data_IF_917531394716
#
_entry.id   IF_917531394716
#
_cell.length_a   1.000
_cell.length_b   1.000
_cell.length_c   1.000
_cell.angle_alpha   90.00
_cell.angle_beta   90.00
_cell.angle_gamma   90.00
#
_symmetry.space_group_name_H-M   'P 1'
#
loop_
_entity.id
_entity.type
_entity.pdbx_description
1 polymer ?
#
# COMPACT_ATOMS: atom_id res chain seq x y z
N UNK A 1 67.08 52.75 8.62
CA UNK A 1 65.81 52.45 9.16
C UNK A 1 65.44 50.65 8.69
N UNK A 2 65.94 49.61 9.27
CA UNK A 2 65.63 48.03 8.74
C UNK A 2 64.61 47.70 9.26
N UNK A 3 63.60 47.34 8.46
CA UNK A 3 62.14 46.72 8.93
C UNK A 3 62.02 45.34 8.79
N UNK A 4 62.26 44.33 10.00
CA UNK A 4 62.08 43.01 10.14
C UNK A 4 60.72 42.65 9.90
N UNK A 5 60.91 42.05 9.00
CA UNK A 5 60.06 40.68 8.04
C UNK A 5 59.45 39.61 9.31
N UNK A 6 57.86 40.01 9.43
CA UNK A 6 57.65 38.70 10.80
C UNK A 6 57.06 37.82 9.67
N UNK A 7 57.84 36.45 9.61
CA UNK A 7 56.98 35.10 9.46
C UNK A 7 56.24 34.30 9.97
N UNK A 8 55.07 34.60 9.61
CA UNK A 8 54.06 33.85 10.33
C UNK A 8 53.75 32.55 10.47
N UNK A 9 54.58 31.58 11.20
CA UNK A 9 54.40 29.82 11.26
C UNK A 9 53.02 29.37 10.93
N UNK A 10 52.45 29.06 9.85
CA UNK A 10 51.59 28.29 9.52
C UNK A 10 51.78 27.25 10.76
N UNK A 11 51.08 26.86 11.52
CA UNK A 11 50.86 25.62 12.23
C UNK A 11 49.85 24.35 11.16
N UNK A 12 50.50 23.81 10.42
CA UNK A 12 49.61 22.56 9.74
C UNK A 12 49.36 21.32 11.00
N UNK A 13 48.30 21.87 11.54
CA UNK A 13 48.25 20.38 12.79
C UNK A 13 47.67 19.09 11.59
N UNK A 14 48.42 18.20 11.59
CA UNK A 14 48.50 17.06 11.12
C UNK A 14 47.51 16.12 11.72
N UNK A 15 45.68 16.10 10.97
CA UNK A 15 45.18 15.22 11.62
C UNK A 15 45.46 14.36 12.19
N UNK A 16 45.37 13.58 13.59
CA UNK A 16 45.59 12.07 13.79
C UNK A 16 45.22 10.83 13.49
N UNK A 17 45.76 10.15 12.98
CA UNK A 17 45.12 9.28 12.52
C UNK A 17 43.73 8.48 13.37
N UNK A 18 43.58 8.67 14.80
CA UNK A 18 42.57 8.38 15.46
C UNK A 18 41.44 9.58 15.18
N UNK A 19 41.88 10.75 15.01
CA UNK A 19 40.56 11.25 15.03
C UNK A 19 39.67 11.03 13.07
N UNK A 20 40.90 10.78 12.19
CA UNK A 20 40.50 9.93 11.07
C UNK A 20 39.55 8.92 11.23
N UNK A 21 39.92 8.13 11.73
CA UNK A 21 38.96 7.21 11.79
C UNK A 21 37.86 7.12 13.08
N UNK A 22 37.63 7.84 13.87
CA UNK A 22 36.91 8.30 14.19
C UNK A 22 35.72 8.68 12.97
N UNK A 23 36.02 9.98 12.56
CA UNK A 23 35.34 10.60 11.58
C UNK A 23 34.57 9.35 10.41
N UNK A 24 35.30 8.61 9.96
CA UNK A 24 34.83 7.97 8.99
C UNK A 24 33.78 6.79 9.47
N UNK A 25 34.07 6.31 10.84
CA UNK A 25 33.18 5.68 11.49
C UNK A 25 31.76 6.18 11.98
N UNK A 26 31.92 7.16 12.47
CA UNK A 26 30.66 8.39 12.22
C UNK A 26 30.03 8.80 11.40
N UNK A 27 30.67 8.73 9.80
CA UNK A 27 29.89 8.73 8.83
C UNK A 27 29.44 7.49 8.17
N UNK A 28 30.11 6.11 8.74
CA UNK A 28 29.81 4.89 8.67
C UNK A 28 27.82 4.96 9.10
N UNK A 29 27.92 5.02 10.13
CA UNK A 29 26.69 4.94 11.12
C UNK A 29 25.72 6.10 10.76
N UNK A 30 26.26 7.26 10.15
CA UNK A 30 25.31 7.99 9.69
C UNK A 30 24.56 7.86 8.40
N UNK A 31 25.93 7.61 7.75
CA UNK A 31 25.25 6.82 5.89
C UNK A 31 24.47 5.35 6.01
N UNK A 32 24.55 4.43 7.57
CA UNK A 32 24.07 3.20 7.74
C UNK A 32 22.74 3.83 7.79
N UNK A 33 22.36 5.22 8.25
CA UNK A 33 20.82 5.66 8.92
C UNK A 33 19.82 6.42 7.54
N UNK A 34 21.09 7.29 7.26
CA UNK A 34 20.54 7.95 6.37
C UNK A 34 20.12 7.34 4.71
N UNK A 35 20.81 6.57 4.50
CA UNK A 35 20.71 5.56 2.95
C UNK A 35 19.58 5.04 2.95
N UNK A 36 19.22 4.14 3.91
CA UNK A 36 17.83 3.68 3.85
C UNK A 36 16.75 4.06 3.81
N UNK A 37 16.92 5.45 4.53
CA UNK A 37 15.62 6.13 4.86
C UNK A 37 15.40 7.54 3.59
N UNK A 38 16.40 7.34 2.75
CA UNK A 38 16.41 8.35 1.55
C UNK A 38 16.17 7.63 0.24
N UNK A 39 16.14 6.18 0.40
CA UNK A 39 15.26 5.07 -0.87
C UNK A 39 13.86 5.23 -1.02
N UNK A 40 13.28 5.55 -0.16
CA UNK A 40 11.92 5.67 -0.13
C UNK A 40 11.20 7.23 -0.59
N UNK A 41 12.42 7.94 -0.82
CA UNK A 41 11.99 9.76 -0.29
C UNK A 41 11.87 9.76 -2.25
N UNK A 42 12.80 9.52 -2.76
CA UNK A 42 12.66 9.37 -4.35
C UNK A 42 11.62 8.35 -4.92
N UNK A 43 11.35 7.36 -4.64
CA UNK A 43 10.38 6.64 -5.00
C UNK A 43 9.09 7.11 -4.82
N UNK A 44 8.92 8.01 -3.30
CA UNK A 44 7.57 8.82 -3.20
C UNK A 44 7.23 9.84 -4.06
N UNK A 45 8.88 10.40 -4.50
CA UNK A 45 8.50 11.40 -5.24
C UNK A 45 7.87 11.47 -7.02
N UNK A 46 8.72 10.42 -7.37
CA UNK A 46 7.96 9.69 -8.56
C UNK A 46 6.98 9.57 -8.71
N UNK A 47 5.99 8.46 -7.75
CA UNK A 47 4.77 8.11 -7.13
C UNK A 47 3.79 9.03 -8.12
N UNK A 48 3.91 10.64 -6.92
CA UNK A 48 3.51 11.87 -6.86
C UNK A 48 3.21 12.21 -8.43
N UNK A 49 4.24 12.59 -8.69
CA UNK A 49 4.97 13.18 -10.05
C UNK A 49 3.32 12.26 -11.03
N UNK A 50 3.75 10.81 -11.31
CA UNK A 50 2.64 9.65 -12.00
C UNK A 50 1.47 9.53 -11.52
N UNK A 51 0.83 9.98 -10.50
CA UNK A 51 -0.38 10.44 -9.83
C UNK A 51 -0.78 11.85 -10.82
N UNK A 52 0.18 12.90 -10.35
CA UNK A 52 -0.33 14.24 -10.78
C UNK A 52 -0.66 13.87 -12.69
N UNK A 53 0.38 13.20 -13.45
CA UNK A 53 0.22 12.76 -14.82
C UNK A 53 -1.21 12.37 -15.10
N UNK A 54 -1.53 11.09 -14.26
CA UNK A 54 -2.81 10.53 -14.45
C UNK A 54 -3.66 11.67 -14.33
N UNK A 55 -3.86 12.83 -12.80
CA UNK A 55 -5.15 13.77 -13.50
C UNK A 55 -4.62 14.91 -14.40
N UNK A 56 -3.55 14.57 -14.76
CA UNK A 56 -3.33 15.63 -16.31
C UNK A 56 -4.35 14.69 -17.21
N UNK A 57 -3.67 13.44 -17.74
CA UNK A 57 -4.23 12.51 -18.38
C UNK A 57 -5.99 12.07 -18.59
N UNK A 58 -6.11 12.72 -17.08
CA UNK A 58 -7.91 12.18 -17.03
C UNK A 58 -8.81 13.79 -17.69
N UNK A 59 -8.40 14.73 -17.51
CA UNK A 59 -8.40 15.95 -17.67
C UNK A 59 -8.20 16.17 -19.11
N UNK A 60 -7.40 15.60 -19.65
CA UNK A 60 -7.28 16.36 -21.85
C UNK A 60 -7.42 15.15 -21.78
N UNK A 61 -8.30 13.70 -21.56
CA UNK A 61 -9.01 12.86 -22.20
C UNK A 61 -10.00 13.55 -21.87
N UNK A 62 -10.94 13.73 -21.05
CA UNK A 62 -11.79 14.41 -21.15
C UNK A 62 -12.26 15.59 -22.18
N UNK A 63 -11.43 16.23 -22.54
CA UNK A 63 -11.51 17.43 -23.31
C UNK A 63 -11.19 16.88 -24.99
N UNK A 64 -10.34 15.73 -25.03
CA UNK A 64 -10.44 15.17 -26.20
C UNK A 64 -11.97 14.24 -26.61
N UNK A 65 -12.38 13.67 -25.92
CA UNK A 65 -13.41 13.13 -26.14
C UNK A 65 -14.76 13.96 -26.73
N UNK A 66 -14.78 14.76 -25.79
CA UNK A 66 -15.68 16.11 -25.94
C UNK A 66 -15.41 16.64 -27.37
N UNK A 67 -13.97 16.99 -28.34
CA UNK A 67 -13.85 17.86 -29.09
C UNK A 67 -14.02 16.98 -30.24
N UNK A 68 -13.96 15.49 -30.47
CA UNK A 68 -14.03 14.63 -31.41
C UNK A 68 -14.92 14.14 -31.75
N UNK A 69 -15.30 13.53 -33.22
CA UNK A 69 -16.35 12.91 -33.60
C UNK A 69 -15.87 11.42 -33.14
N UNK A 70 -15.08 10.96 -33.08
CA UNK A 70 -14.62 9.10 -32.57
C UNK A 70 -14.02 9.42 -31.81
N UNK A 71 -14.61 8.59 -30.85
CA UNK A 71 -13.95 8.32 -29.11
C UNK A 71 -12.86 6.94 -29.33
N UNK A 72 -11.35 6.94 -29.26
CA UNK A 72 -10.78 5.66 -29.35
C UNK A 72 -11.19 5.14 -27.86
N UNK A 73 -11.51 6.01 -26.97
CA UNK A 73 -11.57 5.22 -25.28
C UNK A 73 -12.45 4.33 -24.80
N UNK A 74 -13.23 4.09 -26.54
CA UNK A 74 -14.37 3.44 -25.96
C UNK A 74 -14.28 1.75 -26.56
N UNK A 75 -13.09 1.72 -27.65
CA UNK A 75 -12.95 0.18 -28.21
C UNK A 75 -11.92 -0.30 -27.37
N UNK A 76 -11.99 -1.63 -26.81
CA UNK A 76 -11.28 -1.79 -26.36
C UNK A 76 -9.90 -3.18 -26.63
N UNK A 77 -10.13 -2.95 -28.36
CA UNK A 77 -8.99 -3.35 -28.95
C UNK A 77 -7.76 -2.14 -29.06
N UNK A 78 -8.27 -1.01 -28.65
CA UNK A 78 -6.58 -0.02 -28.28
C UNK A 78 -5.89 -0.26 -27.25
N UNK A 79 -4.37 -0.34 -27.13
CA UNK A 79 -3.66 -0.67 -26.42
C UNK A 79 -3.68 0.84 -25.63
N UNK A 80 -3.07 0.61 -23.91
CA UNK A 80 -2.47 2.08 -23.15
C UNK A 80 -1.89 2.77 -23.96
N UNK A 81 -0.84 2.02 -24.73
CA UNK A 81 0.10 2.98 -25.88
C UNK A 81 -0.25 3.44 -27.23
N UNK A 82 -1.05 2.64 -27.73
CA UNK A 82 -2.02 3.48 -28.86
C UNK A 82 -2.87 5.01 -28.45
N UNK A 83 -3.48 4.41 -27.42
CA UNK A 83 -4.07 5.90 -26.70
C UNK A 83 -3.14 6.71 -26.24
N UNK A 84 -2.31 7.05 -25.74
CA UNK A 84 -1.37 7.92 -25.16
C UNK A 84 -0.82 8.58 -26.93
N UNK A 85 -0.45 7.53 -27.60
CA UNK A 85 0.06 8.22 -28.88
C UNK A 85 -0.91 8.76 -29.29
N UNK A 86 -2.38 8.36 -29.18
CA UNK A 86 -3.44 9.22 -30.13
C UNK A 86 -3.65 10.70 -29.49
N UNK A 87 -3.25 10.84 -27.86
CA UNK A 87 -3.52 12.04 -27.61
C UNK A 87 -2.08 13.05 -27.42
N UNK A 88 -0.75 12.48 -27.37
CA UNK A 88 -0.02 13.17 -28.33
C UNK A 88 0.19 13.50 -29.65
N UNK A 89 -0.39 12.82 -30.49
CA UNK A 89 -0.44 13.20 -31.90
C UNK A 89 -1.75 14.18 -32.23
N UNK A 90 -2.37 14.57 -30.98
CA UNK A 90 -3.31 15.45 -31.05
C UNK A 90 -3.31 16.98 -29.81
N UNK A 91 -1.63 16.88 -29.65
CA UNK A 91 -0.79 18.00 -28.99
C UNK A 91 -1.71 18.02 -27.16
N UNK A 92 -2.28 17.21 -26.71
CA UNK A 92 -2.66 17.09 -25.21
C UNK A 92 -2.29 16.66 -24.65
N UNK A 93 -0.85 16.35 -24.76
CA UNK A 93 0.38 15.11 -23.90
C UNK A 93 1.33 15.45 -24.34
N UNK A 94 3.15 15.70 -24.01
CA UNK A 94 4.23 15.86 -25.06
C UNK A 94 4.48 14.01 -25.63
N UNK A 95 5.22 14.03 -26.21
CA UNK A 95 5.82 12.70 -27.16
C UNK A 95 6.40 11.87 -25.69
N UNK A 96 6.76 10.66 -26.01
CA UNK A 96 7.24 9.36 -25.03
C UNK A 96 6.58 9.96 -23.33
N UNK A 97 5.60 10.07 -23.54
CA UNK A 97 4.92 10.46 -21.96
C UNK A 97 5.07 9.29 -21.25
N UNK A 98 5.20 9.09 -20.30
CA UNK A 98 6.05 7.66 -19.83
C UNK A 98 6.00 7.86 -18.10
N UNK A 99 5.68 6.59 -17.35
CA UNK A 99 6.12 7.18 -15.63
C UNK A 99 6.91 7.56 -15.66
N UNK A 100 7.25 8.08 -14.12
CA UNK A 100 8.78 8.01 -13.86
C UNK A 100 8.91 7.19 -12.91
N UNK A 101 8.15 6.32 -12.39
CA UNK A 101 8.31 5.48 -11.79
C UNK A 101 8.31 4.32 -11.92
N UNK A 102 9.23 3.72 -11.60
CA UNK A 102 9.46 1.70 -12.06
C UNK A 102 8.52 0.88 -11.75
N UNK A 103 8.15 0.31 -12.39
CA UNK A 103 7.30 -0.87 -12.34
C UNK A 103 5.81 -0.64 -12.41
N UNK A 104 5.25 1.14 -12.88
CA UNK A 104 4.00 1.43 -13.31
C UNK A 104 3.75 1.95 -14.76
N UNK A 105 2.46 1.36 -14.83
CA UNK A 105 1.85 1.99 -16.13
C UNK A 105 0.91 2.93 -16.31
N UNK A 106 0.56 4.02 -17.40
CA UNK A 106 -0.68 4.58 -17.37
C UNK A 106 -1.87 3.45 -18.09
N UNK A 107 -2.57 3.14 -17.62
CA UNK A 107 -3.74 2.41 -18.00
C UNK A 107 -5.07 2.81 -17.82
N UNK A 108 -5.60 2.68 -19.28
CA UNK A 108 -6.98 3.28 -19.39
C UNK A 108 -8.13 1.80 -18.98
N UNK A 109 -8.92 2.66 -17.76
CA UNK A 109 -9.82 1.30 -17.45
C UNK A 109 -11.02 1.97 -18.44
N UNK A 110 -11.61 0.68 -19.06
CA UNK A 110 -12.76 0.95 -19.88
C UNK A 110 -13.65 1.14 -19.25
N UNK A 111 -13.71 0.15 -18.59
CA UNK A 111 -14.61 0.51 -17.05
C UNK A 111 -15.42 1.47 -16.52
N UNK A 112 -14.32 2.12 -16.25
CA UNK A 112 -14.58 3.38 -15.35
C UNK A 112 -14.36 4.58 -16.32
N UNK A 113 -13.76 4.39 -17.51
CA UNK A 113 -13.60 5.68 -18.68
C UNK A 113 -12.65 6.78 -18.00
N UNK A 114 -11.52 5.96 -17.27
CA UNK A 114 -10.45 6.85 -16.71
C UNK A 114 -9.12 6.55 -16.70
N UNK A 115 -8.32 7.15 -17.03
CA UNK A 115 -6.83 6.78 -16.86
C UNK A 115 -6.30 6.68 -15.57
N UNK A 116 -5.59 5.33 -14.98
CA UNK A 116 -5.39 5.40 -13.15
C UNK A 116 -3.54 5.02 -13.67
N UNK A 117 -2.73 4.86 -12.57
CA UNK A 117 -1.54 3.94 -12.44
C UNK A 117 -2.09 2.50 -12.39
N UNK A 118 -0.94 1.75 -12.58
CA UNK A 118 -1.26 0.43 -12.75
C UNK A 118 0.22 -0.38 -12.12
N UNK A 119 -0.42 -1.02 -11.15
CA UNK A 119 1.39 -1.75 -10.95
C UNK A 119 1.87 -3.02 -11.58
N UNK A 120 2.71 -2.76 -12.17
CA UNK A 120 3.62 -4.03 -12.75
C UNK A 120 3.99 -5.08 -11.95
N UNK A 121 3.74 -4.60 -10.88
CA UNK A 121 4.70 -5.41 -9.80
C UNK A 121 3.61 -6.34 -8.53
N UNK A 122 2.46 -5.27 -8.59
CA UNK A 122 1.37 -5.81 -7.67
C UNK A 122 0.08 -6.07 -8.47
N UNK A 123 0.10 -5.90 -9.41
CA UNK A 123 -0.90 -6.51 -10.53
C UNK A 123 -2.18 -5.96 -9.86
N UNK A 124 -2.21 -4.59 -10.24
CA UNK A 124 -3.84 -3.94 -9.81
C UNK A 124 -3.48 -2.10 -9.91
N UNK A 125 -5.03 -1.48 -10.22
CA UNK A 125 -4.77 -0.50 -10.22
C UNK A 125 -4.66 0.29 -8.91
N UNK A 126 -4.06 1.35 -8.88
CA UNK A 126 -3.98 2.54 -7.70
C UNK A 126 -5.20 3.07 -7.42
N UNK A 127 -5.27 2.99 -5.95
CA UNK A 127 -6.17 3.46 -5.20
C UNK A 127 -6.14 5.35 -5.57
N UNK A 128 -6.72 6.03 -6.16
CA UNK A 128 -6.84 7.62 -5.95
C UNK A 128 -8.11 7.99 -5.57
N UNK A 129 -7.84 9.18 -5.41
CA UNK A 129 -8.85 10.20 -4.60
C UNK A 129 -10.32 9.85 -5.39
N UNK A 130 -10.43 10.01 -7.10
CA UNK A 130 -11.56 9.62 -7.53
C UNK A 130 -12.17 8.75 -7.33
N UNK A 131 -11.55 7.65 -6.66
CA UNK A 131 -12.63 6.07 -6.14
C UNK A 131 -12.60 6.35 -4.78
N UNK A 132 -12.71 7.52 -4.38
CA UNK A 132 -13.13 7.67 -3.05
C UNK A 132 -14.70 8.26 -3.03
N UNK A 133 -15.53 7.91 -2.83
CA UNK A 133 -17.03 8.53 -2.63
C UNK A 133 -16.72 9.88 -0.91
N UNK A 134 -16.71 10.96 -1.81
CA UNK A 134 -17.02 12.00 -0.57
C UNK A 134 -15.89 12.04 0.32
N UNK A 135 -14.89 12.56 0.08
CA UNK A 135 -13.94 13.56 0.25
C UNK A 135 -14.16 14.62 1.33
N UNK A 136 -13.64 14.32 2.35
CA UNK A 136 -13.79 15.10 3.58
C UNK A 136 -12.27 14.53 4.41
N UNK A 137 -11.29 15.50 5.31
CA UNK A 137 -10.77 14.96 6.10
C UNK A 137 -11.24 15.91 7.57
N UNK A 138 -11.00 14.70 9.03
CA UNK A 138 -11.93 14.92 10.39
C UNK A 138 -10.74 14.01 11.07
N UNK A 139 -10.35 14.92 12.14
CA UNK A 139 -9.39 14.62 13.12
C UNK A 139 -10.63 14.21 14.31
N UNK A 140 -10.96 12.71 15.04
CA UNK A 140 -11.24 12.30 16.22
C UNK A 140 -11.22 12.86 17.32
N UNK A 141 -9.55 13.69 16.82
CA UNK A 141 -8.44 13.36 18.52
C UNK A 141 -7.70 12.60 18.87
N UNK A 142 -7.70 11.27 18.27
CA UNK A 142 -6.89 10.11 18.49
C UNK A 142 -6.16 9.64 17.25
N UNK A 143 -6.95 10.11 16.05
CA UNK A 143 -6.38 9.34 14.61
C UNK A 143 -6.42 10.53 13.31
N UNK A 144 -5.32 10.34 12.93
CA UNK A 144 -5.11 10.83 11.72
C UNK A 144 -4.95 9.84 10.24
N UNK A 145 -5.33 9.08 9.86
CA UNK A 145 -5.49 8.31 8.58
C UNK A 145 -6.36 7.84 7.53
N UNK A 146 -5.30 8.06 6.31
CA UNK A 146 -6.44 8.36 4.92
C UNK A 146 -6.92 6.64 5.22
N UNK A 147 -8.40 7.15 4.03
CA UNK A 147 -9.38 6.27 4.44
C UNK A 147 -10.50 6.38 5.62
N UNK A 148 -10.22 6.79 6.62
CA UNK A 148 -11.13 7.03 8.09
C UNK A 148 -11.94 7.96 7.85
N UNK A 149 -13.39 8.02 7.37
CA UNK A 149 -14.72 8.80 7.56
C UNK A 149 -15.58 8.68 8.12
N UNK A 150 -16.08 9.23 9.43
CA UNK A 150 -17.62 9.01 10.05
C UNK A 150 -18.03 7.96 10.22
N UNK A 151 -18.29 7.69 11.58
CA UNK A 151 -19.71 6.72 11.90
C UNK A 151 -20.86 7.60 11.46
N UNK A 152 -21.75 7.44 10.16
CA UNK A 152 -22.56 8.20 9.47
C UNK A 152 -22.27 8.56 7.89
N UNK A 153 -22.81 7.08 7.22
CA UNK A 153 -22.57 7.35 5.32
C UNK A 153 -21.50 7.20 4.94
N UNK A 154 -21.07 5.98 4.49
CA UNK A 154 -20.61 5.29 3.19
C UNK A 154 -19.48 5.96 2.24
N UNK A 155 -18.70 6.01 2.99
CA UNK A 155 -17.23 5.54 2.21
C UNK A 155 -16.91 4.74 1.82
N UNK A 156 -17.40 4.28 0.35
CA UNK A 156 -17.39 3.04 -0.17
C UNK A 156 -15.91 3.24 -1.15
N UNK A 157 -14.98 2.05 -1.55
CA UNK A 157 -14.53 2.41 -2.79
C UNK A 157 -15.45 2.28 -3.94
N UNK A 158 -15.40 3.37 -4.67
CA UNK A 158 -16.36 3.55 -6.18
C UNK A 158 -15.59 3.09 -7.27
N UNK A 159 -15.00 2.36 -7.26
CA UNK A 159 -14.04 1.89 -8.31
C UNK A 159 -14.69 0.74 -8.72
N UNK A 160 -14.76 0.15 -10.05
CA UNK A 160 -15.03 -1.15 -10.45
C UNK A 160 -13.56 -2.08 -10.53
N UNK A 161 -12.20 -1.67 -10.37
CA UNK A 161 -11.12 -2.35 -10.46
C UNK A 161 -11.57 -4.08 -9.56
N UNK A 162 -10.94 -4.92 -9.99
CA UNK A 162 -11.12 -5.97 -9.07
C UNK A 162 -9.61 -6.37 -8.41
N UNK A 163 -8.63 -5.83 -9.12
CA UNK A 163 -7.28 -5.83 -8.32
C UNK A 163 -6.50 -4.68 -7.64
N UNK A 164 -6.52 -4.17 -7.11
CA UNK A 164 -5.88 -3.32 -5.79
C UNK A 164 -4.78 -3.15 -5.65
N UNK A 165 -3.89 -2.18 -5.69
CA UNK A 165 -2.67 -1.30 -5.08
C UNK A 165 -3.20 -0.37 -3.99
N UNK A 166 -2.85 -0.69 -2.71
CA UNK A 166 -3.28 0.71 -1.71
C UNK A 166 -1.70 1.38 -1.95
N UNK A 167 -1.52 2.69 -2.29
CA UNK A 167 -0.41 3.52 -2.22
C UNK A 167 -0.42 3.43 -0.31
N UNK A 168 0.71 4.14 0.23
CA UNK A 168 1.46 4.85 1.54
C UNK A 168 0.42 6.27 1.66
N UNK A 169 -0.04 7.14 0.50
CA UNK A 169 -0.15 8.17 0.78
C UNK A 169 -1.23 8.30 -0.42
N UNK A 170 -2.14 9.07 0.23
CA UNK A 170 -3.26 9.60 -1.36
C UNK A 170 -3.61 11.30 -1.04
N UNK A 171 -3.17 12.03 -1.58
CA UNK A 171 -2.84 13.53 -1.83
C UNK A 171 -2.49 14.17 -0.36
N UNK A 172 -1.60 14.02 -0.20
CA UNK A 172 -0.22 14.30 0.87
C UNK A 172 -0.90 13.69 1.95
N UNK A 173 -1.70 12.92 2.58
CA UNK A 173 -1.73 12.28 3.75
C UNK A 173 -1.49 10.94 3.70
N UNK A 174 -1.04 10.27 4.67
CA UNK A 174 -0.63 9.08 4.75
C UNK A 174 -1.84 7.78 5.32
N UNK A 175 -1.63 6.91 4.61
CA UNK A 175 -3.20 6.04 5.12
C UNK A 175 -2.32 4.77 5.89
N UNK A 176 -3.12 4.87 7.02
CA UNK A 176 -2.62 4.46 8.60
C UNK A 176 -3.98 3.26 9.01
N UNK A 177 -4.83 2.90 7.67
CA UNK A 177 -5.88 1.90 7.83
C UNK A 177 -6.83 1.80 6.96
N UNK A 178 -7.08 0.69 6.95
CA UNK A 178 -8.21 0.36 6.08
C UNK A 178 -9.69 0.18 6.83
N UNK A 179 -10.68 1.60 5.85
CA UNK A 179 -12.17 1.63 6.84
C UNK A 179 -12.57 0.61 6.94
N UNK A 180 -13.81 0.72 7.81
CA UNK A 180 -14.96 -0.43 7.52
C UNK A 180 -16.14 0.04 6.88
N UNK A 181 -15.95 -1.59 6.15
CA UNK A 181 -17.02 -2.00 4.78
C UNK A 181 -16.44 -1.40 3.23
N UNK A 182 -15.18 -0.90 3.17
CA UNK A 182 -14.43 -0.04 2.44
C UNK A 182 -14.69 -0.56 1.08
N UNK A 183 -14.37 -1.94 0.98
CA UNK A 183 -13.94 -2.49 -0.17
C UNK A 183 -15.04 -4.24 -0.16
N UNK A 184 -16.07 -3.82 1.01
CA UNK A 184 -16.96 -4.94 1.01
C UNK A 184 -17.53 -5.52 -0.15
N UNK A 185 -18.16 -6.37 -0.67
CA UNK A 185 -19.03 -6.60 -1.74
C UNK A 185 -18.43 -6.03 -3.20
N UNK A 186 -17.20 -6.14 -3.42
CA UNK A 186 -16.28 -5.45 -4.67
C UNK A 186 -15.62 -6.64 -5.92
N UNK A 187 -15.88 -7.78 -5.28
CA UNK A 187 -15.01 -8.49 -6.32
C UNK A 187 -13.83 -8.96 -6.72
N UNK A 188 -12.90 -8.26 -5.53
CA UNK A 188 -11.94 -8.03 -5.21
C UNK A 188 -11.22 -9.68 -5.54
N UNK A 189 -10.65 -9.10 -6.49
CA UNK A 189 -9.62 -10.90 -6.49
C UNK A 189 -7.84 -10.55 -6.35
N UNK A 190 -7.51 -9.43 -6.57
CA UNK A 190 -5.93 -8.97 -5.86
C UNK A 190 -5.94 -7.52 -4.62
N UNK A 191 -4.95 -7.74 -3.80
CA UNK A 191 -5.11 -6.31 -2.81
C UNK A 191 -3.84 -6.46 -2.80
N UNK A 192 -3.07 -5.53 -3.02
CA UNK A 192 -1.39 -5.21 -2.80
C UNK A 192 -1.22 -4.04 -2.02
N UNK A 193 -0.11 -3.78 -1.23
CA UNK A 193 0.50 -2.43 -0.42
C UNK A 193 1.86 -1.98 -0.84
N UNK A 194 1.78 -1.14 -1.00
CA UNK A 194 3.07 -0.44 -1.01
C UNK A 194 4.18 -0.58 0.06
N UNK A 195 5.38 -0.61 -0.26
CA UNK A 195 6.29 -1.24 0.40
C UNK A 195 6.51 -0.23 1.77
N UNK A 196 6.76 -0.80 2.65
CA UNK A 196 6.69 0.32 4.50
C UNK A 196 5.11 1.03 4.35
N UNK A 197 4.19 0.18 3.88
CA UNK A 197 2.59 0.55 4.56
C UNK A 197 2.79 0.45 6.05
N UNK A 198 2.19 1.68 6.71
CA UNK A 198 2.15 2.17 7.71
C UNK A 198 0.81 2.04 8.35
N UNK A 199 -0.14 1.04 7.80
CA UNK A 199 -1.34 0.41 7.99
C UNK A 199 -0.93 -0.04 9.47
N UNK A 200 -2.08 0.15 10.61
CA UNK A 200 -1.78 -0.47 12.07
C UNK A 200 -3.14 -1.23 11.90
N UNK A 201 -4.66 -0.45 10.96
CA UNK A 201 -5.72 -0.94 11.38
C UNK A 201 -6.62 -1.87 9.93
N UNK A 202 -7.25 -3.14 10.01
CA UNK A 202 -8.13 -3.23 9.42
C UNK A 202 -9.72 -3.22 10.21
N UNK A 203 -10.24 -2.24 10.05
CA UNK A 203 -11.76 -2.32 10.39
C UNK A 203 -12.74 -3.47 9.77
N UNK A 204 -13.90 -3.00 10.81
CA UNK A 204 -14.86 -4.15 10.46
C UNK A 204 -15.06 -4.23 9.18
N UNK A 205 -15.65 -5.49 8.32
CA UNK A 205 -16.23 -5.49 7.28
C UNK A 205 -15.14 -4.60 6.10
N UNK A 206 -13.90 -4.53 6.56
CA UNK A 206 -13.03 -3.67 5.35
C UNK A 206 -13.44 -4.28 3.70
N UNK A 207 -12.85 -5.45 3.68
CA UNK A 207 -12.96 -6.79 2.43
C UNK A 207 -13.83 -7.91 2.59
N UNK A 208 -15.09 -7.72 3.26
CA UNK A 208 -15.79 -8.81 3.36
C UNK A 208 -16.53 -9.46 2.42
N UNK A 209 -16.64 -10.26 1.79
CA UNK A 209 -17.68 -10.89 0.61
C UNK A 209 -16.80 -10.28 -0.41
N UNK A 210 -15.67 -10.76 -0.94
CA UNK A 210 -14.08 -10.64 -1.89
C UNK A 210 -14.21 -11.77 -2.24
N UNK A 211 -13.50 -11.83 -3.57
CA UNK A 211 -12.81 -13.17 -4.29
C UNK A 211 -10.99 -13.60 -3.68
N UNK A 212 -10.78 -12.84 -2.73
CA UNK A 212 -9.36 -12.73 -2.60
C UNK A 212 -9.20 -14.20 -1.80
N UNK A 213 -8.29 -14.88 -2.87
CA UNK A 213 -7.38 -16.28 -2.44
C UNK A 213 -6.33 -15.88 -1.90
N UNK A 214 -5.40 -14.75 -2.17
CA UNK A 214 -3.80 -14.32 -1.05
C UNK A 214 -4.27 -13.16 -0.52
N UNK A 215 -3.72 -13.27 0.57
CA UNK A 215 -3.80 -11.49 1.04
C UNK A 215 -2.27 -11.21 1.80
N UNK A 216 -1.39 -10.67 1.63
CA UNK A 216 -0.14 -10.40 1.57
C UNK A 216 -0.73 -8.44 2.84
N UNK A 217 -0.43 -9.26 4.13
CA UNK A 217 -0.85 -8.05 4.82
C UNK A 217 0.53 -7.25 5.57
N UNK A 218 0.27 -5.87 5.66
CA UNK A 218 1.21 -5.20 6.08
C UNK A 218 1.90 -5.28 7.41
N UNK A 219 3.47 -5.26 7.64
CA UNK A 219 4.60 -5.20 8.31
C UNK A 219 4.21 -4.90 10.19
N UNK A 220 3.31 -3.91 9.83
CA UNK A 220 2.88 -3.06 10.68
C UNK A 220 1.57 -2.70 11.21
N UNK A 221 0.86 -4.05 10.67
CA UNK A 221 -0.34 -3.89 10.81
C UNK A 221 -0.53 -4.87 12.57
N UNK A 222 -1.18 -3.72 14.01
CA UNK A 222 -1.34 -4.12 14.51
C UNK A 222 -2.88 -4.98 14.86
N UNK A 223 -3.79 -4.77 14.02
CA UNK A 223 -5.51 -5.10 14.66
C UNK A 223 -5.66 -5.21 12.85
N UNK A 224 -6.47 -6.39 13.12
CA UNK A 224 -8.07 -7.50 12.05
C UNK A 224 -9.09 -6.73 12.93
N UNK A 225 -10.56 -6.36 12.51
CA UNK A 225 -11.35 -6.62 13.39
C UNK A 225 -12.59 -7.26 12.53
N UNK A 226 -13.75 -6.80 13.32
CA UNK A 226 -14.95 -7.89 13.23
C UNK A 226 -15.18 -8.31 11.72
N UNK A 227 -15.45 -9.19 11.23
CA UNK A 227 -15.35 -9.71 9.71
C UNK A 227 -14.40 -9.17 8.83
N UNK A 228 -13.46 -8.53 8.75
CA UNK A 228 -12.58 -8.05 7.76
C UNK A 228 -12.75 -8.42 6.51
N UNK A 229 -12.16 -9.83 6.43
CA UNK A 229 -12.01 -10.96 5.48
C UNK A 229 -12.77 -12.03 5.44
N UNK A 230 -14.24 -11.69 6.26
CA UNK A 230 -15.19 -12.64 5.96
C UNK A 230 -15.90 -12.70 4.58
N UNK A 231 -16.18 -14.32 4.23
CA UNK A 231 -16.72 -14.31 3.19
C UNK A 231 -15.74 -14.49 1.92
N UNK A 232 -14.49 -14.96 1.63
CA UNK A 232 -13.29 -14.63 1.06
C UNK A 232 -12.76 -16.14 0.34
N UNK A 233 -11.96 -16.17 -0.39
CA UNK A 233 -11.68 -17.56 -0.82
C UNK A 233 -9.88 -17.44 -0.46
N UNK A 234 -9.68 -17.24 0.77
CA UNK A 234 -8.36 -17.31 1.27
C UNK A 234 -7.96 -18.72 1.84
N UNK A 235 -6.80 -19.09 1.10
CA UNK A 235 -6.08 -20.63 1.55
C UNK A 235 -5.26 -20.40 2.44
N UNK A 236 -4.28 -19.76 2.78
CA UNK A 236 -3.31 -18.91 3.39
C UNK A 236 -3.34 -17.63 4.08
N UNK A 237 -3.16 -17.27 4.98
CA UNK A 237 -2.77 -16.50 5.25
C UNK A 237 -1.18 -16.10 6.48
N UNK A 238 -0.35 -15.11 6.25
CA UNK A 238 0.56 -15.26 7.00
C UNK A 238 0.43 -13.89 7.72
N UNK A 239 0.20 -13.84 9.34
CA UNK A 239 -0.19 -12.87 10.25
C UNK A 239 1.13 -12.32 10.75
N UNK A 240 1.37 -11.23 10.79
CA UNK A 240 2.35 -10.05 10.71
C UNK A 240 3.14 -10.32 12.74
N UNK A 241 4.50 -9.93 13.23
CA UNK A 241 4.41 -9.92 13.77
C UNK A 241 4.35 -8.88 15.01
N UNK A 242 3.92 -7.51 14.25
CA UNK A 242 2.85 -6.50 15.33
C UNK A 242 1.67 -6.77 15.54
N UNK A 243 0.93 -7.80 14.76
CA UNK A 243 -0.78 -7.90 15.11
C UNK A 243 -0.76 -8.44 16.61
N UNK A 244 -1.05 -7.94 17.16
CA UNK A 244 -1.70 -8.41 18.73
C UNK A 244 -3.26 -8.41 18.82
N UNK A 245 -3.74 -8.51 17.94
CA UNK A 245 -5.75 -8.81 17.87
C UNK A 245 -6.24 -9.50 16.22
N UNK A 246 -7.00 -9.98 16.76
CA UNK A 246 -7.80 -10.51 15.35
C UNK A 246 -9.45 -10.64 16.15
N UNK A 247 -10.40 -9.65 15.40
CA UNK A 247 -11.62 -9.64 16.19
C UNK A 247 -12.70 -11.10 15.75
N UNK A 248 -13.53 -11.24 16.58
CA UNK A 248 -14.81 -12.69 16.00
C UNK A 248 -15.37 -12.52 14.50
N UNK A 249 -14.98 -13.34 13.95
CA UNK A 249 -15.36 -13.83 12.33
C UNK A 249 -14.59 -12.98 11.08
N UNK A 250 -13.40 -12.80 12.18
CA UNK A 250 -12.50 -11.94 10.81
C UNK A 250 -11.94 -12.45 9.24
N UNK A 251 -11.77 -14.04 9.51
CA UNK A 251 -11.58 -14.75 8.51
C UNK A 251 -12.76 -15.66 8.25
N UNK A 252 -13.94 -15.41 8.79
CA UNK A 252 -14.75 -16.50 8.72
C UNK A 252 -15.12 -16.89 7.16
N UNK A 253 -15.65 -18.23 7.21
CA UNK A 253 -15.99 -17.92 5.29
C UNK A 253 -14.98 -18.24 4.66
N UNK A 254 -13.55 -18.26 4.72
CA UNK A 254 -12.13 -18.96 3.83
C UNK A 254 -12.05 -19.88 3.83
N UNK A 255 -11.22 -20.66 2.93
CA UNK A 255 -10.82 -21.87 2.84
C UNK A 255 -9.61 -22.35 3.41
N UNK A 256 -9.20 -21.67 4.89
CA UNK A 256 -8.05 -21.62 4.97
C UNK A 256 -7.55 -22.92 5.54
N UNK A 257 -6.40 -23.31 5.31
CA UNK A 257 -5.32 -24.88 5.18
C UNK A 257 -3.93 -23.87 5.88
N UNK A 258 -3.98 -22.99 5.43
CA UNK A 258 -1.92 -22.89 6.73
C UNK A 258 -2.64 -21.30 6.91
N UNK A 259 -2.47 -21.50 8.44
CA UNK A 259 -1.94 -20.02 9.09
C UNK A 259 -0.88 -19.93 9.53
N UNK A 260 0.11 -18.82 9.34
CA UNK A 260 1.43 -18.33 9.76
C UNK A 260 0.88 -17.47 10.79
N UNK A 261 1.52 -17.89 12.30
CA UNK A 261 1.77 -16.43 13.10
C UNK A 261 2.75 -16.06 13.49
N UNK A 262 3.18 -15.51 13.26
CA UNK A 262 4.66 -14.52 13.76
C UNK A 262 4.60 -14.02 15.38
N UNK A 263 3.78 -13.18 15.87
CA UNK A 263 3.20 -12.94 17.14
C UNK A 263 3.06 -14.07 18.29
N UNK A 264 3.52 -14.21 19.07
CA UNK A 264 3.27 -14.97 20.45
C UNK A 264 2.12 -15.01 21.34
N UNK A 265 1.78 -13.29 21.07
CA UNK A 265 0.40 -12.86 22.08
C UNK A 265 -0.19 -12.13 21.53
N UNK A 266 -1.68 -12.86 20.40
CA UNK A 266 -2.55 -12.57 19.65
C UNK A 266 -3.57 -12.67 20.02
N UNK A 267 -4.33 -11.54 20.55
CA UNK A 267 -5.98 -11.91 21.05
C UNK A 267 -7.06 -12.40 20.31
N UNK A 268 -7.23 -13.79 19.49
CA UNK A 268 -8.07 -14.61 18.89
C UNK A 268 -9.38 -14.38 19.04
N UNK A 269 -10.39 -13.27 18.84
CA UNK A 269 -12.00 -13.42 18.93
C UNK A 269 -12.74 -14.78 18.36
N UNK A 270 -13.89 -14.87 18.91
CA UNK A 270 -14.56 -16.04 18.80
C UNK A 270 -14.72 -16.19 17.15
N UNK A 271 -15.04 -17.31 16.69
CA UNK A 271 -15.35 -17.67 14.92
C UNK A 271 -13.93 -17.31 13.99
N UNK A 272 -12.99 -16.52 14.44
CA UNK A 272 -12.06 -15.89 13.75
C UNK A 272 -11.66 -16.37 12.33
N UNK A 273 -11.33 -18.06 12.86
CA UNK A 273 -10.99 -18.37 11.42
C UNK A 273 -11.83 -19.81 11.13
N UNK A 274 -13.33 -19.72 11.82
CA UNK A 274 -14.26 -20.51 11.31
C UNK A 274 -14.97 -21.44 12.72
N UNK A 275 -15.24 -22.66 12.41
CA UNK A 275 -16.02 -23.11 13.62
C UNK A 275 -14.55 -24.03 14.43
N UNK A 276 -13.83 -24.44 13.62
CA UNK A 276 -12.14 -24.68 14.14
C UNK A 276 -11.68 -24.03 15.10
N UNK A 277 -12.11 -22.45 15.09
CA UNK A 277 -11.56 -21.43 15.81
C UNK A 277 -10.95 -21.77 17.62
N UNK A 278 -11.91 -22.80 18.18
CA UNK A 278 -11.39 -22.92 19.06
C UNK A 278 -10.00 -23.77 19.72
N UNK A 279 -10.18 -24.50 19.16
CA UNK A 279 -9.12 -25.90 18.47
C UNK A 279 -8.07 -25.42 18.03
N UNK A 280 -7.88 -24.35 17.01
CA UNK A 280 -6.95 -23.51 16.69
C UNK A 280 -6.23 -22.88 17.83
N UNK A 281 -7.09 -22.21 18.92
CA UNK A 281 -6.71 -21.38 19.70
C UNK A 281 -6.28 -22.41 20.52
N UNK A 282 -5.89 -23.29 21.37
CA UNK A 282 -6.06 -24.02 22.05
C UNK A 282 -4.70 -24.54 21.42
N UNK A 283 -4.24 -24.78 20.17
CA UNK A 283 -2.88 -25.14 19.29
C UNK A 283 -1.93 -24.04 19.39
N UNK A 284 -2.36 -23.01 19.27
CA UNK A 284 -2.02 -21.99 19.36
C UNK A 284 -1.40 -21.19 21.16
N UNK A 285 -1.93 -21.26 21.59
CA UNK A 285 -2.19 -21.49 23.29
C UNK A 285 -0.93 -22.20 23.92
N UNK A 286 -0.96 -23.46 23.66
CA UNK A 286 0.31 -24.29 23.67
C UNK A 286 1.27 -24.29 22.78
N UNK A 287 1.86 -24.04 21.84
CA UNK A 287 2.83 -23.81 21.00
C UNK A 287 3.76 -22.33 20.70
N UNK A 288 2.57 -21.52 20.71
CA UNK A 288 2.86 -20.03 20.23
C UNK A 288 3.28 -19.87 18.54
N UNK A 289 3.84 -19.03 18.70
CA UNK A 289 4.57 -18.34 17.43
C UNK A 289 4.49 -19.61 16.51
N UNK A 290 4.07 -19.42 14.85
CA UNK A 290 4.81 -20.58 14.27
C UNK A 290 3.62 -20.87 13.14
N UNK A 291 3.75 -21.68 12.72
CA UNK A 291 3.00 -22.14 10.96
C UNK A 291 1.83 -23.68 11.57
N UNK A 292 0.87 -23.23 11.22
CA UNK A 292 -0.16 -24.04 11.32
C UNK A 292 -1.05 -24.62 10.28
N UNK A 293 -1.27 -25.84 9.84
CA UNK A 293 -1.44 -26.73 8.76
C UNK A 293 -2.82 -27.30 9.50
N UNK A 294 -3.93 -27.31 8.76
CA UNK A 294 -5.38 -28.37 8.65
C UNK A 294 -5.60 -29.48 8.04
N UNK A 295 -5.43 -30.45 8.96
CA UNK A 295 -4.69 -31.78 8.30
C UNK A 295 -6.02 -32.40 7.93
N UNK A 296 -7.42 -31.41 7.77
CA UNK A 296 -8.91 -32.42 7.91
C UNK A 296 -9.24 -32.18 8.65
N UNK A 297 -9.07 -32.50 9.86
CA UNK A 297 -10.06 -32.63 11.08
C UNK A 297 -9.32 -31.52 11.98
N UNK A 298 -8.13 -31.09 12.57
CA UNK A 298 -6.97 -30.19 13.12
C UNK A 298 -6.53 -29.46 13.26
N UNK A 299 -6.12 -28.41 13.36
CA UNK A 299 -4.79 -27.78 13.15
C UNK A 299 -3.91 -28.68 14.12
N UNK A 300 -2.41 -28.12 13.30
CA UNK A 300 -1.00 -28.92 14.00
C UNK A 300 -0.28 -27.62 13.79
N UNK A 301 0.37 -27.63 14.55
CA UNK A 301 1.74 -26.75 14.37
C UNK A 301 2.53 -27.56 13.53
N UNK A 302 3.53 -26.88 12.44
CA UNK A 302 4.62 -27.70 11.70
C UNK A 302 5.53 -27.68 12.51
#
# INVERSE_FOLDING_TARGET
MLRTICFIKKDNSAFTMIELLVVIAVLGILASIAVPRMSGVTERARLAVDQAAVRNLNSVTSVYRSSKHSDPFIDQANTNQSLLQILADNDYIPDNFEPQSENIEFAWLFEEERWSLFSLSGGGAFLTLDDLVDNYIHTDGEYTGVLGFRPGNHTRYAGNATEIFIPNEIDDQEISGIYQRFFKEKNLSSVSFEAGSEIKKIHNQAFRSNNLEKMELPQNLEEIHWSAFRDNNLIEINLPASLNKIAGDAFNGNDLAKITIASTEVDIGDYAFGDNTDQFREEYENNGAGTYIWDGENWIKE
#
